data_IF_156707110663
#
_entry.id   IF_156707110663
#
_cell.length_a   1.000
_cell.length_b   1.000
_cell.length_c   1.000
_cell.angle_alpha   90.00
_cell.angle_beta   90.00
_cell.angle_gamma   90.00
#
_symmetry.space_group_name_H-M   'P 1'
#
loop_
_entity.id
_entity.type
_entity.pdbx_description
1 polymer ?
2 water ?
#
# COMPACT_ATOMS: atom_id res chain seq x y z
N UNK A 1 4.99 -15.57 5.65
CA UNK A 1 5.56 -15.57 4.28
C UNK A 1 6.93 -14.90 4.23
N UNK A 2 7.61 -15.10 3.10
CA UNK A 2 8.91 -14.49 2.87
C UNK A 2 8.81 -12.97 2.81
N UNK A 3 7.85 -12.49 2.03
CA UNK A 3 7.71 -11.06 1.77
C UNK A 3 6.53 -10.45 2.52
N UNK A 4 6.72 -9.23 3.02
CA UNK A 4 5.69 -8.50 3.74
C UNK A 4 5.02 -7.47 2.84
N UNK A 5 3.89 -6.93 3.28
CA UNK A 5 3.33 -5.74 2.65
C UNK A 5 4.34 -4.61 2.77
N UNK A 6 5.03 -4.58 3.91
CA UNK A 6 6.12 -3.64 4.14
C UNK A 6 7.14 -3.67 3.01
N UNK A 7 7.55 -4.88 2.63
CA UNK A 7 8.54 -5.07 1.59
C UNK A 7 8.06 -4.54 0.24
N UNK A 8 6.76 -4.71 -0.02
CA UNK A 8 6.19 -4.35 -1.31
C UNK A 8 6.05 -2.84 -1.44
N UNK A 9 5.63 -2.20 -0.36
CA UNK A 9 5.55 -0.74 -0.31
C UNK A 9 6.93 -0.14 -0.51
N UNK A 10 7.93 -0.73 0.14
CA UNK A 10 9.31 -0.28 -0.01
C UNK A 10 9.81 -0.50 -1.43
N UNK A 11 9.42 -1.62 -2.03
CA UNK A 11 9.80 -1.93 -3.40
C UNK A 11 9.22 -0.90 -4.37
N UNK A 12 8.00 -0.46 -4.08
CA UNK A 12 7.32 0.52 -4.92
C UNK A 12 7.90 1.91 -4.72
N UNK A 13 8.23 2.25 -3.47
CA UNK A 13 8.84 3.54 -3.16
C UNK A 13 10.16 3.70 -3.90
N UNK A 14 10.96 2.64 -3.92
CA UNK A 14 12.28 2.67 -4.55
C UNK A 14 12.17 2.69 -6.07
N UNK A 15 11.40 1.76 -6.63
CA UNK A 15 11.32 1.60 -8.07
C UNK A 15 10.60 2.75 -8.76
N UNK A 16 9.62 3.35 -8.08
CA UNK A 16 8.81 4.41 -8.68
C UNK A 16 9.16 5.79 -8.14
N UNK A 17 10.20 5.86 -7.31
CA UNK A 17 10.64 7.12 -6.72
C UNK A 17 9.49 7.85 -6.02
N UNK A 18 8.89 7.18 -5.05
CA UNK A 18 7.82 7.75 -4.25
C UNK A 18 8.19 7.69 -2.77
N UNK A 19 7.97 8.79 -2.07
CA UNK A 19 8.05 8.80 -0.61
C UNK A 19 6.66 8.51 -0.07
N UNK A 20 6.55 8.27 1.23
CA UNK A 20 5.26 7.95 1.84
C UNK A 20 4.24 9.05 1.59
N UNK A 21 4.70 10.30 1.64
CA UNK A 21 3.82 11.45 1.46
C UNK A 21 3.21 11.45 0.06
N UNK A 22 3.96 10.97 -0.92
CA UNK A 22 3.46 10.88 -2.28
C UNK A 22 2.38 9.81 -2.38
N UNK A 23 2.66 8.63 -1.83
CA UNK A 23 1.71 7.53 -1.85
C UNK A 23 0.41 7.92 -1.13
N UNK A 24 0.54 8.61 -0.01
CA UNK A 24 -0.63 9.06 0.74
C UNK A 24 -1.45 10.04 -0.10
N UNK A 25 -0.75 10.92 -0.82
CA UNK A 25 -1.42 11.87 -1.70
C UNK A 25 -2.21 11.16 -2.79
N UNK A 26 -1.57 10.18 -3.42
CA UNK A 26 -2.20 9.42 -4.51
C UNK A 26 -3.45 8.69 -4.04
N UNK A 27 -3.47 8.30 -2.77
CA UNK A 27 -4.56 7.49 -2.23
C UNK A 27 -5.82 8.30 -1.96
N UNK A 28 -5.65 9.59 -1.69
CA UNK A 28 -6.75 10.44 -1.23
C UNK A 28 -7.95 10.44 -2.19
N UNK A 29 -7.70 10.60 -3.50
CA UNK A 29 -8.82 10.49 -4.45
C UNK A 29 -9.55 9.15 -4.34
N UNK A 30 -8.81 8.09 -4.03
CA UNK A 30 -9.40 6.76 -3.89
C UNK A 30 -10.07 6.59 -2.53
N UNK A 31 -9.56 7.28 -1.52
CA UNK A 31 -10.19 7.28 -0.20
C UNK A 31 -11.60 7.83 -0.31
N UNK A 32 -11.75 8.89 -1.10
CA UNK A 32 -13.04 9.53 -1.29
C UNK A 32 -13.94 8.70 -2.21
N UNK A 33 -13.34 8.07 -3.21
CA UNK A 33 -14.06 7.20 -4.12
C UNK A 33 -14.66 6.00 -3.38
N UNK A 34 -13.85 5.36 -2.54
CA UNK A 34 -14.26 4.16 -1.83
C UNK A 34 -14.92 4.47 -0.49
N UNK A 35 -14.65 5.66 0.04
CA UNK A 35 -15.15 6.03 1.35
C UNK A 35 -14.41 5.30 2.45
N UNK A 36 -13.09 5.17 2.27
CA UNK A 36 -12.24 4.46 3.22
C UNK A 36 -10.98 5.26 3.51
N UNK A 37 -10.75 5.50 4.80
CA UNK A 37 -9.70 6.43 5.22
C UNK A 37 -8.37 5.74 5.48
N UNK A 38 -7.30 6.44 5.10
CA UNK A 38 -5.94 6.02 5.38
C UNK A 38 -5.15 7.25 5.81
N UNK A 39 -4.76 7.28 7.08
CA UNK A 39 -4.02 8.40 7.63
C UNK A 39 -2.52 8.23 7.39
N UNK A 40 -1.77 9.32 7.55
CA UNK A 40 -0.32 9.27 7.43
C UNK A 40 0.28 8.29 8.43
N UNK A 41 -0.17 8.40 9.68
CA UNK A 41 0.34 7.56 10.76
C UNK A 41 0.18 6.08 10.46
N UNK A 42 -1.00 5.71 9.97
CA UNK A 42 -1.30 4.31 9.67
C UNK A 42 -0.47 3.81 8.49
N UNK A 43 -0.18 4.70 7.54
CA UNK A 43 0.61 4.33 6.37
C UNK A 43 2.05 4.01 6.77
N UNK A 44 2.61 4.82 7.65
CA UNK A 44 3.97 4.58 8.14
C UNK A 44 4.04 3.28 8.93
N UNK A 45 2.96 2.96 9.64
CA UNK A 45 2.87 1.72 10.39
C UNK A 45 2.91 0.52 9.44
N UNK A 46 2.35 0.70 8.24
CA UNK A 46 2.41 -0.34 7.22
C UNK A 46 3.82 -0.47 6.67
N UNK A 47 4.44 0.67 6.37
CA UNK A 47 5.77 0.70 5.79
C UNK A 47 6.81 0.14 6.76
N UNK A 48 6.74 0.56 8.02
CA UNK A 48 7.66 0.07 9.04
C UNK A 48 7.30 -1.32 9.54
N UNK A 49 6.23 -1.89 8.98
CA UNK A 49 5.81 -3.25 9.28
C UNK A 49 5.36 -3.42 10.73
N UNK A 50 5.00 -2.32 11.38
CA UNK A 50 4.48 -2.38 12.74
C UNK A 50 3.04 -2.89 12.72
N UNK A 51 2.27 -2.41 11.76
CA UNK A 51 0.91 -2.91 11.54
C UNK A 51 0.78 -3.51 10.14
N UNK A 52 0.01 -4.59 10.04
CA UNK A 52 -0.34 -5.17 8.75
C UNK A 52 -1.68 -4.59 8.31
N UNK A 53 -1.81 -4.21 7.03
CA UNK A 53 -3.06 -3.55 6.63
C UNK A 53 -4.26 -4.48 6.68
N UNK A 54 -5.41 -3.96 7.10
CA UNK A 54 -6.66 -4.71 7.01
C UNK A 54 -7.03 -4.83 5.54
N UNK A 55 -8.01 -5.68 5.24
CA UNK A 55 -8.36 -5.96 3.85
C UNK A 55 -8.95 -4.75 3.14
N UNK A 56 -9.48 -3.80 3.91
CA UNK A 56 -9.97 -2.55 3.33
C UNK A 56 -8.83 -1.71 2.76
N UNK A 57 -7.73 -1.61 3.51
CA UNK A 57 -6.60 -0.78 3.10
C UNK A 57 -5.74 -1.48 2.05
N UNK A 58 -5.74 -2.81 2.05
CA UNK A 58 -5.09 -3.56 0.99
C UNK A 58 -5.72 -3.19 -0.35
N UNK A 59 -7.05 -3.27 -0.42
CA UNK A 59 -7.79 -2.90 -1.61
C UNK A 59 -7.49 -1.45 -2.02
N UNK A 60 -7.59 -0.54 -1.05
CA UNK A 60 -7.34 0.88 -1.28
C UNK A 60 -5.97 1.14 -1.89
N UNK A 61 -4.92 0.66 -1.21
CA UNK A 61 -3.56 0.90 -1.66
C UNK A 61 -3.27 0.20 -2.99
N UNK A 62 -3.89 -0.95 -3.20
CA UNK A 62 -3.68 -1.72 -4.42
C UNK A 62 -4.27 -1.00 -5.64
N UNK A 63 -5.47 -0.45 -5.48
CA UNK A 63 -6.10 0.30 -6.56
C UNK A 63 -5.39 1.64 -6.78
N UNK A 64 -4.89 2.22 -5.69
CA UNK A 64 -4.16 3.48 -5.77
C UNK A 64 -2.86 3.33 -6.56
N UNK A 65 -2.12 2.27 -6.27
CA UNK A 65 -0.81 2.06 -6.87
C UNK A 65 -0.88 1.22 -8.15
N UNK A 66 -2.06 0.69 -8.45
CA UNK A 66 -2.26 -0.09 -9.66
C UNK A 66 -1.54 -1.42 -9.63
N UNK A 67 -1.58 -2.09 -8.48
CA UNK A 67 -1.02 -3.43 -8.33
C UNK A 67 -2.11 -4.40 -7.92
N UNK A 68 -1.80 -5.69 -7.92
CA UNK A 68 -2.76 -6.70 -7.51
C UNK A 68 -2.81 -6.78 -5.99
N UNK A 69 -3.99 -7.05 -5.44
CA UNK A 69 -4.16 -7.18 -4.00
C UNK A 69 -3.27 -8.29 -3.44
N UNK A 70 -3.26 -9.43 -4.12
CA UNK A 70 -2.47 -10.58 -3.69
C UNK A 70 -1.00 -10.22 -3.59
N UNK A 71 -0.48 -9.58 -4.63
CA UNK A 71 0.90 -9.14 -4.64
C UNK A 71 1.17 -8.23 -3.45
N UNK A 72 0.34 -7.20 -3.30
CA UNK A 72 0.52 -6.21 -2.23
C UNK A 72 0.55 -6.86 -0.84
N UNK A 73 -0.12 -7.99 -0.69
CA UNK A 73 -0.15 -8.70 0.58
C UNK A 73 1.13 -9.49 0.85
N UNK A 74 2.02 -9.54 -0.13
CA UNK A 74 3.31 -10.21 0.05
C UNK A 74 3.39 -11.55 -0.65
N UNK A 75 2.27 -12.03 -1.16
CA UNK A 75 2.25 -13.30 -1.88
C UNK A 75 3.15 -13.26 -3.10
N UNK A 76 3.65 -14.43 -3.50
CA UNK A 76 4.58 -14.53 -4.62
C UNK A 76 3.81 -14.68 -5.93
N UNK A 77 3.32 -13.55 -6.43
CA UNK A 77 2.50 -13.51 -7.64
C UNK A 77 2.91 -12.32 -8.51
N UNK A 78 2.39 -12.24 -9.75
CA UNK A 78 2.70 -11.07 -10.58
C UNK A 78 2.22 -9.76 -9.95
N UNK A 79 2.92 -8.67 -10.24
CA UNK A 79 2.60 -7.37 -9.65
C UNK A 79 1.35 -6.76 -10.28
N UNK A 80 1.28 -6.79 -11.60
CA UNK A 80 0.13 -6.24 -12.32
C UNK A 80 -1.03 -7.23 -12.27
#
# INVERSE_FOLDING_TARGET
>A
MQTDTSNRLKQIMAERNLKQVDILNLSIPFQKKFGIKLSKSTLSQYVNSVQSPDQNRIYLLAKTLGVSEAWLMGFDVPMV
#
